data_IF_892571661327
#
_entry.id   IF_892571661327
#
_cell.length_a   1.000
_cell.length_b   1.000
_cell.length_c   1.000
_cell.angle_alpha   90.00
_cell.angle_beta   90.00
_cell.angle_gamma   90.00
#
_symmetry.space_group_name_H-M   'P 1'
#
loop_
_entity.id
_entity.type
_entity.pdbx_description
1 polymer ?
#
# COMPACT_ATOMS: atom_id res chain seq x y z
N UNK A 1 19.44 -24.57 -6.38
CA UNK A 1 18.50 -25.72 -5.99
C UNK A 1 17.40 -26.05 -6.41
N UNK A 2 17.79 -27.12 -6.94
CA UNK A 2 16.40 -27.26 -7.88
C UNK A 2 15.32 -27.30 -7.69
N UNK A 3 13.77 -27.10 -7.81
CA UNK A 3 12.51 -27.21 -6.88
C UNK A 3 12.18 -28.53 -6.93
N UNK A 4 12.83 -29.47 -8.34
CA UNK A 4 12.65 -31.05 -8.02
C UNK A 4 12.84 -31.94 -6.77
N UNK A 5 13.87 -31.25 -5.95
CA UNK A 5 14.29 -32.26 -4.51
C UNK A 5 13.13 -31.54 -3.33
N UNK A 6 12.43 -30.95 -3.48
CA UNK A 6 11.75 -30.43 -2.29
C UNK A 6 10.96 -31.24 -1.71
N UNK A 7 10.91 -31.69 -0.71
CA UNK A 7 10.08 -33.34 -0.04
C UNK A 7 8.62 -32.33 -0.12
N UNK A 8 8.20 -31.29 -0.21
CA UNK A 8 6.57 -30.73 -0.75
C UNK A 8 6.46 -30.92 -1.73
N UNK A 9 4.48 -31.24 -2.21
CA UNK A 9 3.98 -31.18 -3.24
C UNK A 9 5.05 -30.00 -4.33
N UNK A 10 5.45 -29.85 -5.26
CA UNK A 10 5.15 -28.86 -6.52
C UNK A 10 4.18 -27.43 -6.60
N UNK A 11 4.54 -26.83 -6.55
CA UNK A 11 3.68 -25.67 -6.57
C UNK A 11 2.97 -25.67 -7.69
N UNK A 12 1.65 -25.68 -7.65
CA UNK A 12 0.55 -25.60 -8.95
C UNK A 12 -0.18 -24.53 -9.15
N UNK A 13 0.40 -23.50 -10.41
CA UNK A 13 -0.45 -22.77 -10.36
C UNK A 13 -2.11 -23.04 -10.49
N UNK A 14 -2.98 -22.31 -10.26
CA UNK A 14 -4.59 -21.93 -9.50
C UNK A 14 -5.15 -20.65 -10.64
N UNK A 15 -5.18 -21.00 -12.00
CA UNK A 15 -5.45 -20.02 -13.01
C UNK A 15 -6.80 -19.94 -12.88
N UNK A 16 -7.74 -20.49 -11.98
CA UNK A 16 -9.10 -20.28 -11.72
C UNK A 16 -9.45 -19.75 -10.41
N UNK A 17 -8.33 -19.21 -9.67
CA UNK A 17 -8.49 -18.99 -8.48
C UNK A 17 -8.89 -17.25 -8.41
N UNK A 18 -9.71 -16.27 -7.88
CA UNK A 18 -9.72 -15.00 -8.06
C UNK A 18 -8.62 -14.66 -7.69
N UNK A 19 -8.26 -13.12 -8.48
CA UNK A 19 -7.13 -12.59 -7.92
C UNK A 19 -7.87 -11.19 -7.89
N UNK A 20 -6.71 -10.04 -7.03
CA UNK A 20 -7.37 -8.88 -7.13
C UNK A 20 -5.77 -8.68 -7.68
N UNK A 21 -5.84 -7.20 -8.68
CA UNK A 21 -4.58 -6.33 -9.13
C UNK A 21 -4.80 -4.64 -9.60
N UNK A 22 -4.61 -4.05 -8.28
CA UNK A 22 -4.97 -2.77 -8.07
C UNK A 22 -3.85 -2.08 -6.81
N UNK A 23 -3.02 -1.23 -7.82
CA UNK A 23 -2.01 -0.63 -6.37
C UNK A 23 -1.98 1.16 -6.13
N UNK A 24 -1.55 2.04 -5.29
CA UNK A 24 -1.66 3.11 -5.31
C UNK A 24 -0.48 3.56 -6.60
N UNK A 25 0.02 4.44 -6.78
CA UNK A 25 0.62 5.19 -7.49
C UNK A 25 1.66 5.74 -6.34
N UNK A 26 3.22 5.97 -6.12
CA UNK A 26 4.23 6.55 -5.39
C UNK A 26 3.71 7.66 -4.77
N UNK A 27 2.78 8.88 -5.33
CA UNK A 27 2.53 9.69 -4.41
C UNK A 27 1.54 9.82 -3.61
N UNK A 28 0.65 8.78 -4.27
CA UNK A 28 -0.63 8.39 -3.25
C UNK A 28 -0.33 7.35 -1.77
N UNK A 29 0.88 6.46 -2.47
CA UNK A 29 1.57 5.37 -1.39
C UNK A 29 2.21 6.32 -0.06
N UNK A 30 2.79 7.56 -0.85
CA UNK A 30 3.83 8.34 -0.06
C UNK A 30 3.31 9.48 1.03
N UNK A 31 1.96 9.68 0.22
CA UNK A 31 1.19 10.42 1.23
C UNK A 31 0.60 9.86 2.15
N UNK A 32 0.18 8.25 1.89
CA UNK A 32 -0.69 7.67 2.86
C UNK A 32 0.44 7.52 4.32
N UNK A 33 1.77 6.99 3.90
CA UNK A 33 3.12 6.86 4.86
C UNK A 33 3.28 8.83 5.55
N UNK A 34 2.92 9.60 4.76
CA UNK A 34 2.94 10.50 5.48
C UNK A 34 2.09 11.39 6.81
N UNK A 35 0.82 10.92 6.04
CA UNK A 35 0.05 11.14 7.16
C UNK A 35 0.29 10.13 8.60
N UNK A 36 0.62 9.24 8.23
CA UNK A 36 0.86 7.91 9.27
C UNK A 36 1.96 8.68 10.60
N UNK A 37 3.38 9.46 9.90
CA UNK A 37 4.10 9.46 10.31
C UNK A 37 3.85 10.96 11.15
N UNK A 38 2.84 11.96 10.48
CA UNK A 38 2.59 12.93 11.14
C UNK A 38 1.36 12.70 12.31
N UNK A 39 0.69 11.49 12.32
CA UNK A 39 -0.37 11.46 12.84
C UNK A 39 0.29 10.56 14.16
N UNK A 40 1.32 10.01 14.15
CA UNK A 40 2.02 9.33 15.03
C UNK A 40 2.76 10.10 16.17
N UNK A 41 3.21 11.17 15.36
CA UNK A 41 4.57 12.05 16.45
C UNK A 41 3.47 13.42 16.44
N UNK A 42 2.56 13.46 16.60
CA UNK A 42 1.47 14.40 16.41
C UNK A 42 1.66 15.95 15.86
N UNK A 43 2.31 15.52 14.61
CA UNK A 43 2.80 17.06 13.80
C UNK A 43 1.89 17.22 12.76
N UNK A 44 1.51 18.53 12.30
CA UNK A 44 0.91 18.83 11.37
C UNK A 44 0.53 18.07 10.49
N UNK A 45 -0.45 17.80 9.27
CA UNK A 45 0.04 16.96 8.01
C UNK A 45 -0.15 18.36 7.14
N UNK A 46 0.70 18.26 6.20
CA UNK A 46 0.53 19.09 5.19
C UNK A 46 -0.24 18.76 4.21
N UNK A 47 -1.24 20.29 3.80
CA UNK A 47 -2.02 20.36 3.04
C UNK A 47 -1.88 19.78 1.52
N UNK A 48 -0.70 19.39 1.02
CA UNK A 48 -0.43 19.45 -0.65
C UNK A 48 0.91 18.55 -0.29
N UNK A 49 1.22 17.34 -1.37
CA UNK A 49 2.41 17.43 -2.14
C UNK A 49 2.58 17.49 -3.37
N UNK A 50 4.03 17.64 -3.82
CA UNK A 50 4.28 17.81 -5.34
C UNK A 50 4.49 16.65 -5.99
N UNK A 51 3.63 16.70 -6.70
CA UNK A 51 3.88 15.09 -8.25
C UNK A 51 4.97 14.94 -8.39
N UNK A 52 5.16 13.72 -8.18
CA UNK A 52 7.13 12.88 -8.29
C UNK A 52 7.69 13.30 -6.72
N UNK A 53 7.26 13.36 -5.57
CA UNK A 53 7.77 13.68 -4.25
C UNK A 53 8.56 12.50 -4.18
N UNK A 54 9.89 12.84 -3.69
CA UNK A 54 10.54 11.29 -3.10
C UNK A 54 9.93 11.64 -1.60
N UNK A 55 9.10 10.71 -1.29
CA UNK A 55 8.35 10.65 -0.05
C UNK A 55 9.77 9.81 1.33
N UNK A 56 10.48 9.34 0.52
CA UNK A 56 11.36 8.53 1.53
C UNK A 56 12.50 9.22 2.28
N UNK A 57 12.59 10.37 1.80
CA UNK A 57 13.41 11.74 2.09
C UNK A 57 12.78 12.96 3.27
N UNK A 58 11.35 12.69 3.33
CA UNK A 58 10.95 13.30 4.62
C UNK A 58 10.95 12.81 5.47
N UNK A 59 11.55 14.12 6.56
CA UNK A 59 11.99 13.48 7.67
C UNK A 59 11.39 13.02 8.92
N UNK A 60 10.02 12.92 8.86
CA UNK A 60 8.76 12.63 9.44
C UNK A 60 8.94 10.84 9.14
N UNK A 61 9.04 10.62 7.80
CA UNK A 61 9.02 9.09 7.38
C UNK A 61 10.18 8.29 7.81
N UNK A 62 11.06 8.89 7.50
CA UNK A 62 12.38 8.40 7.85
C UNK A 62 12.56 8.58 9.02
N UNK A 63 11.82 9.18 9.92
CA UNK A 63 12.04 8.88 11.55
C UNK A 63 11.22 7.39 11.94
N UNK A 64 9.74 7.74 11.36
CA UNK A 64 9.21 6.20 11.02
C UNK A 64 9.35 4.76 10.99
N UNK A 65 10.24 5.15 9.44
CA UNK A 65 11.14 3.73 9.12
C UNK A 65 12.14 2.74 10.10
N UNK A 66 12.62 4.21 11.00
CA UNK A 66 14.05 3.77 11.57
C UNK A 66 13.29 3.26 13.21
N UNK A 67 11.98 3.99 13.72
CA UNK A 67 11.22 3.35 15.13
C UNK A 67 11.15 1.98 15.17
N UNK A 68 11.83 1.47 16.15
CA UNK A 68 12.24 -0.10 16.71
C UNK A 68 11.17 -0.29 17.23
N UNK A 69 9.80 0.99 18.07
CA UNK A 69 9.13 0.54 19.09
C UNK A 69 7.89 0.68 17.98
N UNK A 70 7.70 1.05 16.69
CA UNK A 70 6.60 1.32 16.32
C UNK A 70 7.11 0.85 14.84
N UNK A 71 6.93 -0.34 14.57
CA UNK A 71 7.13 -1.31 13.28
C UNK A 71 5.70 -1.39 12.35
N UNK A 72 6.13 -0.60 11.45
CA UNK A 72 5.38 -0.62 10.29
C UNK A 72 5.69 -1.54 8.76
N UNK A 73 5.42 -2.63 8.72
CA UNK A 73 5.79 -3.71 7.54
C UNK A 73 5.73 -2.54 6.35
N UNK A 74 5.13 -1.81 6.08
CA UNK A 74 5.07 -1.25 4.28
C UNK A 74 6.04 -0.12 4.53
N UNK A 75 6.37 0.45 6.25
CA UNK A 75 8.13 1.01 5.98
C UNK A 75 9.08 0.61 5.86
N UNK A 76 9.03 -1.04 6.49
CA UNK A 76 10.20 -1.55 6.46
C UNK A 76 10.10 -2.18 5.32
N UNK A 77 9.81 -1.79 4.03
CA UNK A 77 9.91 -2.66 2.53
C UNK A 77 9.33 -3.71 2.86
N UNK A 78 8.08 -4.09 3.47
CA UNK A 78 7.72 -5.48 2.71
C UNK A 78 7.15 -5.25 1.31
N UNK A 79 7.14 -6.28 0.75
CA UNK A 79 6.54 -6.51 -0.41
C UNK A 79 5.45 -7.67 -0.69
N UNK A 80 5.46 -8.67 0.33
CA UNK A 80 4.85 -9.96 0.43
C UNK A 80 4.43 -9.85 1.84
N UNK A 81 3.13 -10.01 2.05
CA UNK A 81 2.14 -10.25 3.02
C UNK A 81 1.40 -11.84 2.69
N UNK A 82 1.89 -12.54 3.64
CA UNK A 82 1.20 -13.83 3.58
C UNK A 82 -0.62 -13.59 4.59
N UNK A 83 -1.37 -15.13 4.15
CA UNK A 83 -2.72 -14.65 4.46
C UNK A 83 -2.33 -15.41 6.17
N UNK A 84 -1.79 -15.10 7.15
CA UNK A 84 -1.47 -15.21 8.09
C UNK A 84 -2.42 -14.36 9.26
N UNK A 85 -3.09 -14.75 10.36
CA UNK A 85 -4.05 -14.09 10.84
C UNK A 85 -3.20 -13.48 12.09
N UNK A 86 -1.65 -14.06 12.08
CA UNK A 86 -0.94 -13.46 13.26
C UNK A 86 0.16 -12.67 12.80
N UNK A 87 0.26 -11.43 13.50
CA UNK A 87 1.37 -10.04 13.17
C UNK A 87 2.90 -10.30 13.41
N UNK A 88 3.42 -11.04 12.11
CA UNK A 88 4.92 -10.83 12.18
C UNK A 88 5.51 -10.56 10.96
N UNK A 89 6.74 -10.35 11.06
CA UNK A 89 7.55 -10.19 9.58
C UNK A 89 8.69 -10.64 10.15
N UNK A 90 9.26 -10.70 8.58
CA UNK A 90 10.54 -11.97 8.45
C UNK A 90 11.34 -11.56 7.74
N UNK A 91 12.98 -11.40 7.13
CA UNK A 91 13.51 -11.40 6.50
C UNK A 91 13.58 -12.62 5.90
N UNK A 92 13.68 -13.05 4.58
CA UNK A 92 13.81 -14.32 3.85
C UNK A 92 14.80 -14.52 2.56
N UNK A 93 15.67 -14.78 2.05
CA UNK A 93 16.11 -14.80 0.67
C UNK A 93 14.59 -15.49 -0.79
N UNK A 94 14.60 -14.47 -1.79
CA UNK A 94 14.14 -15.12 -2.72
C UNK A 94 14.50 -16.14 -3.95
N UNK A 95 13.82 -16.78 -4.32
CA UNK A 95 14.55 -16.97 -5.70
C UNK A 95 15.33 -16.70 -6.74
N UNK A 96 15.22 -15.14 -6.44
CA UNK A 96 16.18 -14.39 -6.91
C UNK A 96 17.29 -14.11 -6.30
N UNK A 97 17.47 -14.23 -5.65
CA UNK A 97 18.64 -14.40 -4.65
C UNK A 97 18.33 -12.58 -3.44
N UNK A 98 17.46 -11.86 -3.69
CA UNK A 98 17.07 -11.01 -3.02
C UNK A 98 17.02 -11.51 -1.38
N UNK A 99 17.26 -10.45 -0.66
CA UNK A 99 16.51 -10.40 0.90
C UNK A 99 15.80 -9.62 0.21
N UNK A 100 13.99 -9.78 0.88
CA UNK A 100 13.20 -9.39 0.91
C UNK A 100 12.62 -9.59 2.02
N UNK A 101 11.74 -8.32 2.20
CA UNK A 101 10.83 -7.85 3.85
C UNK A 101 9.58 -8.84 3.49
N UNK A 102 8.88 -9.96 4.13
CA UNK A 102 7.73 -10.58 4.10
C UNK A 102 7.02 -10.28 5.45
N UNK A 103 5.78 -10.23 5.35
CA UNK A 103 5.17 -10.11 6.61
C UNK A 103 3.69 -10.55 6.63
N UNK A 104 3.11 -10.20 7.40
CA UNK A 104 1.57 -11.23 7.74
C UNK A 104 0.28 -10.13 7.03
N UNK A 105 -0.88 -10.49 6.64
CA UNK A 105 -2.22 -10.19 6.59
C UNK A 105 -2.81 -9.26 7.73
N UNK A 106 -2.18 -10.17 9.13
CA UNK A 106 -2.91 -9.97 10.22
C UNK A 106 -1.72 -8.55 10.72
N UNK A 107 -1.00 -8.66 10.45
CA UNK A 107 0.35 -7.72 10.72
C UNK A 107 -0.18 -6.06 10.09
N UNK A 108 -0.51 -6.27 8.45
CA UNK A 108 -1.01 -5.62 7.97
C UNK A 108 -2.44 -4.71 8.51
N UNK A 109 -3.69 -5.60 8.95
CA UNK A 109 -4.32 -5.03 9.42
C UNK A 109 -4.20 -4.20 10.41
N UNK A 110 -3.50 -4.77 11.51
CA UNK A 110 -3.50 -3.88 12.68
C UNK A 110 -2.85 -2.83 12.49
N UNK A 111 -1.84 -2.22 11.59
CA UNK A 111 -1.05 -0.86 10.71
C UNK A 111 -2.06 -0.26 10.26
N UNK A 112 -2.86 -1.19 9.30
CA UNK A 112 -4.71 0.05 8.41
C UNK A 112 -5.13 0.64 9.99
N UNK A 113 -5.98 -0.84 10.53
CA UNK A 113 -6.98 -0.23 11.42
C UNK A 113 -5.84 1.01 12.46
N UNK A 114 -5.09 0.80 12.75
CA UNK A 114 -4.20 1.86 13.73
C UNK A 114 -4.14 3.19 13.16
N UNK A 115 -3.90 3.23 12.44
CA UNK A 115 -3.60 4.60 11.05
C UNK A 115 -5.06 5.28 10.77
N UNK A 116 -6.16 4.06 10.64
CA UNK A 116 -7.11 4.88 10.43
C UNK A 116 -7.81 5.47 12.06
N UNK A 117 -7.80 4.82 13.11
CA UNK A 117 -7.82 5.13 14.40
C UNK A 117 -7.12 7.01 14.62
N UNK A 118 -5.90 6.40 14.16
CA UNK A 118 -5.22 8.05 14.42
C UNK A 118 -5.62 9.42 13.48
N UNK A 119 -5.97 9.04 12.08
CA UNK A 119 -6.25 9.89 11.32
C UNK A 119 -7.60 9.95 10.75
N UNK A 120 -8.52 9.21 10.55
CA UNK A 120 -9.96 9.24 10.02
C UNK A 120 -10.97 8.90 11.12
N UNK A 121 -10.78 8.22 11.70
CA UNK A 121 -11.74 7.24 12.51
C UNK A 121 -12.82 6.66 11.56
N UNK A 122 -12.64 6.85 10.39
CA UNK A 122 -13.83 6.34 9.31
C UNK A 122 -14.38 4.49 9.35
N UNK A 123 -15.65 4.31 9.57
CA UNK A 123 -16.15 3.02 8.81
C UNK A 123 -15.78 2.52 7.85
N UNK A 124 -16.18 0.94 7.70
CA UNK A 124 -15.47 0.34 6.87
C UNK A 124 -16.24 1.05 5.47
N UNK A 125 -17.61 1.52 5.18
CA UNK A 125 -18.13 1.58 4.07
C UNK A 125 -17.72 2.84 3.34
N UNK A 126 -17.12 4.08 4.15
CA UNK A 126 -16.53 4.82 4.12
C UNK A 126 -15.02 4.59 3.58
N UNK A 127 -14.52 4.05 4.15
CA UNK A 127 -12.82 3.32 3.61
C UNK A 127 -13.63 2.89 2.11
N UNK A 128 -13.78 2.02 2.09
CA UNK A 128 -14.03 1.15 0.58
C UNK A 128 -15.01 2.27 -0.91
N UNK A 129 -15.53 3.63 0.04
CA UNK A 129 -15.83 4.21 -0.93
C UNK A 129 -14.80 5.29 -1.77
N UNK A 130 -13.50 5.37 -0.48
CA UNK A 130 -12.57 6.90 -0.94
C UNK A 130 -11.60 6.18 -2.49
N UNK A 131 -11.76 5.16 -2.63
CA UNK A 131 -11.09 4.72 -3.95
C UNK A 131 -11.74 5.36 -5.45
N UNK A 132 -13.20 5.68 -4.69
CA UNK A 132 -13.57 5.86 -5.94
C UNK A 132 -13.87 7.82 -5.71
N UNK A 133 -13.77 8.13 -4.53
CA UNK A 133 -13.66 9.63 -4.47
C UNK A 133 -12.83 10.33 -4.48
N UNK A 134 -12.05 9.55 -3.47
CA UNK A 134 -10.62 10.41 -3.68
C UNK A 134 -9.47 9.92 -4.37
N UNK A 135 -8.11 10.88 -4.32
CA UNK A 135 -7.22 10.38 -5.31
C UNK A 135 -6.91 11.36 -5.99
N UNK A 136 -6.03 11.32 -7.53
CA UNK A 136 -5.77 12.52 -8.02
C UNK A 136 -7.08 13.48 -9.15
N UNK A 137 -7.37 14.73 -9.34
CA UNK A 137 -8.29 14.84 -10.23
C UNK A 137 -7.83 14.12 -11.39
N UNK A 138 -8.88 14.59 -11.81
CA UNK A 138 -9.55 13.61 -13.38
C UNK A 138 -8.19 14.53 -14.11
N UNK A 139 -7.37 12.99 -14.70
CA UNK A 139 -5.96 13.85 -15.35
C UNK A 139 -6.17 13.04 -16.91
N UNK A 140 -7.44 12.70 -17.10
CA UNK A 140 -7.56 11.96 -18.88
C UNK A 140 -9.25 12.40 -18.77
N UNK A 141 -8.95 11.96 -20.35
CA UNK A 141 -11.04 11.75 -20.78
C UNK A 141 -11.27 10.55 -21.61
N UNK A 142 -11.82 9.68 -21.42
CA UNK A 142 -12.23 8.62 -22.57
C UNK A 142 -12.94 9.25 -23.67
N UNK A 143 -11.83 9.17 -24.80
CA UNK A 143 -12.68 9.26 -25.98
C UNK A 143 -13.70 8.73 -26.46
N UNK A 144 -15.17 9.47 -27.65
CA UNK A 144 -16.26 8.46 -27.43
C UNK A 144 -15.06 7.31 -28.26
N UNK A 145 -14.31 6.84 -29.24
CA UNK A 145 -12.99 6.20 -29.97
C UNK A 145 -13.02 5.01 -29.09
N UNK A 146 -12.92 5.04 -27.60
CA UNK A 146 -12.65 4.39 -26.46
C UNK A 146 -10.89 4.89 -26.02
N UNK A 147 -10.57 5.86 -26.74
CA UNK A 147 -8.61 6.01 -26.59
C UNK A 147 -8.94 7.15 -25.18
N UNK A 148 -7.88 6.64 -24.39
CA UNK A 148 -8.03 7.18 -23.56
C UNK A 148 -7.00 8.36 -23.76
N UNK A 149 -7.31 9.89 -23.36
CA UNK A 149 -6.53 11.21 -23.38
C UNK A 149 -6.49 10.98 -22.22
N UNK A 150 -5.03 11.18 -21.86
CA UNK A 150 -4.36 11.92 -20.67
C UNK A 150 -4.09 13.35 -20.84
N UNK A 151 -4.60 14.06 -20.03
CA UNK A 151 -4.17 15.50 -19.40
C UNK A 151 -2.33 15.48 -19.57
N UNK A 152 -1.96 16.80 -19.76
CA UNK A 152 -0.76 17.25 -19.75
C UNK A 152 -0.85 17.76 -18.30
N UNK A 153 -0.22 17.28 -17.71
CA UNK A 153 0.07 17.37 -15.87
C UNK A 153 1.11 18.01 -15.84
N UNK A 154 1.13 19.38 -15.38
CA UNK A 154 1.88 19.76 -15.35
C UNK A 154 3.47 19.54 -14.22
N UNK A 155 4.85 20.05 -14.25
CA UNK A 155 5.68 19.84 -13.57
C UNK A 155 5.32 20.25 -12.45
N UNK A 156 5.64 20.18 -11.09
CA UNK A 156 4.93 20.99 -9.91
C UNK A 156 3.88 20.71 -9.53
N UNK A 157 2.92 20.10 -10.23
CA UNK A 157 1.63 20.28 -9.72
C UNK A 157 1.37 19.19 -7.87
N UNK A 158 0.48 20.18 -7.33
CA UNK A 158 0.25 19.99 -6.14
C UNK A 158 -0.88 18.85 -5.86
N UNK A 159 -0.90 18.13 -5.02
CA UNK A 159 -1.61 16.98 -4.74
C UNK A 159 -2.21 17.21 -3.75
N UNK A 160 -3.65 17.20 -2.80
CA UNK A 160 -4.62 17.13 -1.78
C UNK A 160 -3.62 16.19 -1.07
N UNK A 161 -3.23 16.10 0.13
CA UNK A 161 -2.57 15.22 0.68
C UNK A 161 -3.52 13.97 1.59
N UNK A 162 -4.09 14.49 1.69
CA UNK A 162 -5.48 13.69 2.70
C UNK A 162 -6.22 13.02 1.54
N UNK A 163 -6.70 12.83 0.40
CA UNK A 163 -7.47 12.82 -0.99
C UNK A 163 -6.50 11.90 -1.11
N UNK A 164 -5.20 12.12 -1.12
CA UNK A 164 -4.12 10.88 -1.88
C UNK A 164 -3.88 9.59 -1.38
N UNK A 165 -4.01 10.35 -0.03
CA UNK A 165 -3.54 9.03 1.86
C UNK A 165 -4.84 8.65 1.55
N UNK A 166 -6.10 8.85 1.94
CA UNK A 166 -7.73 7.87 1.82
C UNK A 166 -7.57 6.94 0.47
N UNK A 167 -7.27 7.54 -0.76
CA UNK A 167 -6.86 6.96 -2.16
C UNK A 167 -5.91 5.54 -1.54
N UNK A 168 -4.87 5.85 -1.76
CA UNK A 168 -4.20 4.58 -1.36
C UNK A 168 -4.49 3.80 0.08
N UNK A 169 -5.07 4.37 0.85
CA UNK A 169 -5.68 3.59 2.19
C UNK A 169 -6.79 2.55 1.80
N UNK A 170 -7.38 3.10 1.10
CA UNK A 170 -8.75 2.17 0.56
C UNK A 170 -8.10 1.26 -0.32
N UNK A 171 -7.29 1.64 -1.04
CA UNK A 171 -6.55 -0.34 -2.36
C UNK A 171 -5.85 -0.95 -1.09
N UNK A 172 -5.10 -0.72 -0.02
CA UNK A 172 -4.42 -1.71 0.50
C UNK A 172 -5.74 -2.17 1.62
N UNK A 173 -6.80 -1.67 1.75
CA UNK A 173 -7.71 -2.07 2.78
C UNK A 173 -8.60 -3.04 1.82
N UNK A 174 -9.01 -2.42 0.56
CA UNK A 174 -9.63 -3.64 -0.31
C UNK A 174 -8.76 -4.60 -0.70
N UNK A 175 -7.29 -4.60 -1.17
CA UNK A 175 -6.62 -5.52 -1.55
C UNK A 175 -6.47 -7.02 -0.29
N UNK A 176 -6.09 -6.03 1.45
CA UNK A 176 -6.05 -6.98 2.47
C UNK A 176 -7.24 -7.88 2.46
N UNK A 177 -8.77 -6.97 2.57
CA UNK A 177 -9.77 -7.93 2.50
C UNK A 177 -10.25 -8.95 1.55
N UNK A 178 -9.75 -8.67 0.33
CA UNK A 178 -9.70 -9.40 -0.67
C UNK A 178 -8.63 -10.84 -0.39
N UNK A 179 -7.61 -10.52 0.02
CA UNK A 179 -6.66 -11.53 0.53
C UNK A 179 -6.70 -12.34 1.72
N UNK A 180 -7.42 -11.93 3.01
CA UNK A 180 -7.91 -12.88 4.20
C UNK A 180 -9.25 -13.44 3.60
N UNK A 181 -10.08 -13.08 2.21
CA UNK A 181 -11.24 -13.89 2.27
C UNK A 181 -10.93 -15.17 1.55
N UNK A 182 -9.75 -14.80 0.24
CA UNK A 182 -9.59 -15.71 -0.92
C UNK A 182 -8.47 -16.36 -0.06
N UNK A 183 -7.99 -16.31 0.88
CA UNK A 183 -6.76 -17.09 1.43
C UNK A 183 -5.56 -17.02 0.58
N UNK A 184 -5.35 -15.83 0.18
CA UNK A 184 -4.13 -15.58 -1.00
C UNK A 184 -3.14 -14.31 -0.49
N UNK A 185 -1.99 -14.20 -1.27
CA UNK A 185 -0.75 -13.54 0.06
C UNK A 185 -1.02 -12.00 -1.16
N UNK A 186 -0.76 -11.01 -0.63
CA UNK A 186 -0.45 -9.69 -1.52
C UNK A 186 0.85 -9.67 -1.63
N UNK A 187 0.70 -9.39 -3.21
CA UNK A 187 2.04 -9.02 -3.40
C UNK A 187 2.32 -7.61 -4.14
N UNK A 188 3.35 -6.71 -3.61
CA UNK A 188 3.60 -5.22 -3.89
C UNK A 188 4.58 -5.20 -5.12
N UNK A 189 4.28 -5.57 -5.93
CA UNK A 189 4.82 -5.26 -7.20
C UNK A 189 4.95 -3.90 -7.87
N UNK A 190 6.26 -3.68 -8.14
CA UNK A 190 7.37 -2.22 -8.44
C UNK A 190 7.73 -2.09 -9.46
#
# INVERSE_FOLDING_TARGET
MCIRDSPYAPWLEDNEKPYYTDKPDWDAFGAMLLVAACRTYEEPVPSTVEKDWIFGEHPLIARLASDEERVWSLLRGATWWLPLADAFFFQAPLPTDDQTMIATLGGLRKELEKLNQLAWQADEDTILGWADTEGYPVDGTLGPDGQYSKADIPEHTQYDTQSLAKFAFSMFWRAMRFAEEQQVPILLDY
#
